data_IF_578589739664
#
_entry.id   IF_578589739664
#
_cell.length_a   1.000
_cell.length_b   1.000
_cell.length_c   1.000
_cell.angle_alpha   90.00
_cell.angle_beta   90.00
_cell.angle_gamma   90.00
#
_symmetry.space_group_name_H-M   'P 1'
#
loop_
_entity.id
_entity.type
_entity.pdbx_description
1 polymer ?
#
# COMPACT_ATOMS: atom_id res chain seq x y z
N UNK A 1 -2.88 26.00 4.44
CA UNK A 1 -2.53 25.66 2.76
C UNK A 1 -1.36 26.41 2.14
N UNK A 2 -1.61 27.91 2.55
CA UNK A 2 -0.13 28.54 2.51
C UNK A 2 1.60 27.72 2.55
N UNK A 3 1.42 26.41 3.44
CA UNK A 3 2.85 26.17 3.84
C UNK A 3 2.70 24.67 3.02
N UNK A 4 1.67 24.56 2.30
CA UNK A 4 1.58 22.68 1.78
C UNK A 4 2.23 23.39 0.24
N UNK A 5 2.94 22.48 -0.40
CA UNK A 5 3.50 22.17 -1.15
C UNK A 5 2.72 21.58 -2.51
N UNK A 6 1.85 20.31 -2.09
CA UNK A 6 0.92 19.82 -2.49
C UNK A 6 -0.44 19.41 -1.83
N UNK A 7 -1.27 19.63 -2.73
CA UNK A 7 -2.92 19.25 -2.15
C UNK A 7 -3.11 18.17 -3.22
N UNK A 8 -3.80 16.95 -2.82
CA UNK A 8 -4.51 16.26 -2.89
C UNK A 8 -6.04 15.55 -2.88
N UNK A 9 -7.22 16.20 -4.28
CA UNK A 9 -8.21 15.46 -3.99
C UNK A 9 -8.61 14.06 -4.01
N UNK A 10 -8.44 13.20 -3.06
CA UNK A 10 -8.23 12.10 -2.78
C UNK A 10 -8.86 11.60 -1.87
N UNK A 11 -9.42 9.90 -1.83
CA UNK A 11 -10.18 9.24 -0.96
C UNK A 11 -10.80 7.50 -1.14
N UNK A 12 -11.08 6.88 -0.05
CA UNK A 12 -12.04 5.24 -0.92
C UNK A 12 -13.31 6.07 -1.40
N UNK A 13 -13.77 7.14 -1.83
CA UNK A 13 -14.97 7.64 -2.73
C UNK A 13 -14.19 8.31 -4.04
N UNK A 14 -15.33 8.83 -4.96
CA UNK A 14 -15.09 9.38 -6.09
C UNK A 14 -14.86 11.00 -6.11
N UNK A 15 -14.30 11.64 -6.06
CA UNK A 15 -14.54 13.28 -5.56
C UNK A 15 -15.30 13.90 -6.89
N UNK A 16 -15.50 13.37 -7.73
CA UNK A 16 -16.45 14.16 -8.59
C UNK A 16 -17.92 13.94 -8.52
N UNK A 17 -17.91 13.26 -7.29
CA UNK A 17 -19.44 13.07 -7.26
C UNK A 17 -19.89 14.61 -6.09
N UNK A 18 -18.72 14.89 -5.72
CA UNK A 18 -18.86 16.73 -5.12
C UNK A 18 -19.38 17.58 -6.20
N UNK A 19 -20.58 18.30 -6.25
CA UNK A 19 -20.88 19.64 -7.24
C UNK A 19 -19.94 20.68 -7.15
N UNK A 20 -19.42 20.63 -6.00
CA UNK A 20 -18.10 21.99 -5.63
C UNK A 20 -16.61 21.74 -5.97
N UNK A 21 -16.30 20.55 -6.61
CA UNK A 21 -14.94 19.82 -6.65
C UNK A 21 -14.48 21.04 -7.70
N UNK A 22 -14.54 21.58 -8.75
CA UNK A 22 -14.31 22.80 -9.63
C UNK A 22 -13.79 23.75 -8.38
N UNK A 23 -15.17 23.97 -7.55
CA UNK A 23 -14.89 25.57 -6.44
C UNK A 23 -13.73 25.38 -5.64
N UNK A 24 -13.55 24.10 -5.43
CA UNK A 24 -12.75 24.03 -4.48
C UNK A 24 -11.17 23.62 -5.06
N UNK A 25 -11.07 23.40 -6.40
CA UNK A 25 -10.11 23.48 -7.24
C UNK A 25 -9.67 25.35 -7.55
N UNK A 26 -10.64 25.91 -7.97
CA UNK A 26 -10.33 27.39 -8.16
C UNK A 26 -9.68 28.14 -6.59
N UNK A 27 -10.40 27.64 -5.51
CA UNK A 27 -9.94 28.10 -4.12
C UNK A 27 -8.74 27.18 -3.86
N UNK A 28 -8.43 26.35 -3.95
CA UNK A 28 -6.95 26.20 -3.66
C UNK A 28 -5.95 26.76 -4.72
N UNK A 29 -6.06 27.19 -5.70
CA UNK A 29 -5.18 27.89 -6.83
C UNK A 29 -5.17 29.38 -6.43
N UNK A 30 -6.76 30.16 -5.68
CA UNK A 30 -6.60 31.13 -5.26
C UNK A 30 -5.72 31.79 -3.81
N UNK A 31 -5.83 30.58 -3.09
CA UNK A 31 -5.44 30.61 -1.57
C UNK A 31 -3.81 30.11 -1.50
N UNK A 32 -3.21 29.32 -2.49
CA UNK A 32 -2.45 28.63 -2.21
C UNK A 32 -1.55 28.42 -3.83
N UNK A 33 -0.01 28.56 -4.29
CA UNK A 33 1.06 28.21 -5.46
C UNK A 33 1.46 26.75 -5.41
N UNK A 34 0.98 25.82 -4.33
CA UNK A 34 0.19 24.03 -4.39
C UNK A 34 -0.04 24.14 -5.58
N UNK A 35 0.41 22.45 -5.73
CA UNK A 35 0.14 21.56 -6.42
C UNK A 35 -0.84 21.00 -6.91
N UNK A 36 -1.93 20.84 -7.49
CA UNK A 36 -3.12 20.58 -7.06
C UNK A 36 -3.46 19.50 -8.02
N UNK A 37 -3.29 18.08 -7.62
CA UNK A 37 -3.70 16.50 -7.71
C UNK A 37 -5.09 16.22 -7.93
N UNK A 38 -5.73 15.85 -8.77
CA UNK A 38 -6.94 15.03 -8.62
C UNK A 38 -6.91 13.65 -9.06
N UNK A 39 -7.41 12.65 -8.10
CA UNK A 39 -7.72 11.53 -8.38
C UNK A 39 -8.88 10.94 -8.68
N UNK A 40 -9.36 10.58 -9.58
CA UNK A 40 -10.89 9.76 -9.91
C UNK A 40 -10.79 8.52 -10.55
N UNK A 41 -12.04 7.78 -10.25
CA UNK A 41 -12.22 6.82 -11.16
C UNK A 41 -12.28 6.82 -12.96
N UNK A 42 -12.98 8.35 -13.12
CA UNK A 42 -12.95 8.38 -14.35
C UNK A 42 -14.20 8.62 -15.09
N UNK A 43 -15.59 7.91 -14.32
CA UNK A 43 -16.69 7.51 -15.10
C UNK A 43 -17.20 9.25 -15.01
N UNK A 44 -17.43 9.94 -14.06
CA UNK A 44 -17.76 11.21 -14.02
C UNK A 44 -17.12 12.41 -14.63
N UNK A 45 -15.73 12.13 -15.20
CA UNK A 45 -14.79 13.02 -15.40
C UNK A 45 -15.30 13.54 -17.64
N UNK A 46 -16.26 13.71 -17.64
CA UNK A 46 -17.06 14.14 -18.87
C UNK A 46 -15.76 15.25 -19.33
N UNK A 47 -16.00 15.55 -20.68
CA UNK A 47 -14.91 16.21 -21.63
C UNK A 47 -14.90 17.53 -20.67
N UNK A 48 -16.27 18.41 -21.08
CA UNK A 48 -16.75 19.35 -20.01
C UNK A 48 -16.46 19.77 -19.24
N UNK A 49 -16.55 18.50 -17.80
CA UNK A 49 -16.04 18.48 -16.46
C UNK A 49 -14.20 19.00 -16.59
N UNK A 50 -13.72 17.53 -17.22
CA UNK A 50 -12.06 17.86 -17.78
C UNK A 50 -11.61 19.57 -17.68
N UNK A 51 -12.44 19.75 -19.05
CA UNK A 51 -11.98 21.53 -19.33
C UNK A 51 -11.98 22.42 -18.43
N UNK A 52 -13.03 22.14 -17.31
CA UNK A 52 -13.27 23.38 -15.99
C UNK A 52 -12.21 22.92 -14.99
N UNK A 53 -11.54 21.76 -14.81
CA UNK A 53 -10.99 21.60 -13.69
C UNK A 53 -9.71 21.62 -14.37
N UNK A 54 -9.16 21.71 -15.36
CA UNK A 54 -8.01 22.04 -16.18
C UNK A 54 -7.99 23.93 -15.77
N UNK A 55 -8.59 24.47 -16.04
CA UNK A 55 -9.08 26.04 -16.27
C UNK A 55 -9.34 26.27 -14.99
N UNK A 56 -9.35 25.35 -14.18
CA UNK A 56 -9.61 26.09 -12.39
C UNK A 56 -7.84 26.14 -11.91
N UNK A 57 -7.02 25.27 -12.67
CA UNK A 57 -6.27 25.10 -11.98
C UNK A 57 -5.29 23.47 -11.41
N UNK A 58 -5.98 23.15 -11.77
CA UNK A 58 -5.17 21.56 -11.52
C UNK A 58 -3.99 21.10 -12.32
N UNK A 59 -3.25 20.74 -11.52
CA UNK A 59 -1.91 20.56 -12.25
C UNK A 59 -1.82 19.10 -12.59
N UNK A 60 -2.72 18.60 -11.62
CA UNK A 60 -2.25 16.99 -12.33
C UNK A 60 -3.98 15.87 -12.30
N UNK A 61 -3.80 15.43 -13.08
CA UNK A 61 -5.41 14.11 -13.36
C UNK A 61 -4.79 12.74 -13.22
N UNK A 62 -5.15 11.78 -12.54
CA UNK A 62 -4.91 10.47 -11.72
C UNK A 62 -6.27 9.53 -12.07
N UNK A 63 -6.11 8.96 -13.46
CA UNK A 63 -7.09 7.89 -13.49
C UNK A 63 -6.98 6.77 -13.16
N UNK A 64 -7.87 6.23 -11.82
CA UNK A 64 -7.65 4.69 -11.41
C UNK A 64 -7.74 3.65 -12.37
N UNK A 65 -7.03 2.98 -13.39
CA UNK A 65 -7.41 1.81 -14.19
C UNK A 65 -6.54 0.98 -14.21
N UNK A 66 -6.78 -0.24 -14.09
CA UNK A 66 -6.40 -1.68 -13.79
C UNK A 66 -6.01 -2.56 -14.67
N UNK A 67 -7.33 -2.15 -16.14
CA UNK A 67 -7.22 -2.80 -16.83
C UNK A 67 -7.64 -2.22 -18.17
N UNK A 68 -7.01 -1.98 -19.25
CA UNK A 68 -7.59 -1.80 -20.80
C UNK A 68 -8.50 -2.99 -21.38
N UNK A 69 -8.87 -4.15 -20.66
CA UNK A 69 -9.93 -4.97 -20.95
C UNK A 69 -11.17 -4.60 -20.21
N UNK A 70 -12.62 -3.88 -20.66
CA UNK A 70 -13.11 -3.92 -20.20
C UNK A 70 -14.13 -4.72 -19.30
N UNK A 71 -14.32 -5.88 -19.68
CA UNK A 71 -14.60 -7.53 -18.93
C UNK A 71 -13.52 -7.63 -17.39
N UNK A 72 -12.66 -7.20 -17.66
CA UNK A 72 -11.88 -7.51 -16.53
C UNK A 72 -11.79 -6.37 -15.87
N UNK A 73 -12.06 -5.24 -16.02
CA UNK A 73 -12.18 -4.13 -15.37
C UNK A 73 -13.48 -3.63 -14.74
N UNK A 74 -15.05 -4.66 -15.51
CA UNK A 74 -16.00 -4.47 -14.49
C UNK A 74 -15.87 -5.32 -13.66
N UNK A 75 -15.15 -6.30 -13.26
CA UNK A 75 -14.66 -7.59 -12.83
C UNK A 75 -13.98 -7.08 -11.12
N UNK A 76 -12.90 -6.16 -11.77
CA UNK A 76 -12.27 -5.63 -10.71
C UNK A 76 -12.75 -4.29 -9.86
N UNK A 77 -13.39 -3.28 -10.79
CA UNK A 77 -14.08 -2.45 -10.30
C UNK A 77 -15.79 -2.38 -10.36
N UNK A 78 -16.55 -3.17 -9.54
CA UNK A 78 -17.96 -3.35 -9.85
C UNK A 78 -18.56 -2.03 -10.10
N UNK A 79 -19.51 -2.06 -10.75
CA UNK A 79 -20.03 -0.61 -11.40
C UNK A 79 -19.76 0.43 -12.15
N UNK A 80 -18.34 0.43 -12.66
CA UNK A 80 -17.49 1.39 -13.80
C UNK A 80 -18.16 1.00 -15.02
N UNK A 81 -18.51 2.53 -15.55
CA UNK A 81 -18.83 2.16 -16.90
C UNK A 81 -17.27 2.20 -17.81
N UNK A 82 -16.75 0.80 -17.37
CA UNK A 82 -15.73 1.09 -18.68
C UNK A 82 -15.20 1.79 -19.67
N UNK A 83 -16.13 1.77 -20.41
CA UNK A 83 -16.07 2.95 -21.76
C UNK A 83 -16.36 3.96 -21.78
N UNK A 84 -16.89 4.77 -20.62
CA UNK A 84 -16.99 6.23 -20.37
C UNK A 84 -15.61 6.16 -19.53
N UNK A 85 -14.90 5.50 -18.68
CA UNK A 85 -13.48 5.96 -18.57
C UNK A 85 -12.32 5.65 -19.65
N UNK A 86 -12.84 4.91 -20.33
CA UNK A 86 -11.61 5.21 -21.40
C UNK A 86 -12.05 5.98 -22.20
N UNK A 87 -12.70 6.30 -22.91
CA UNK A 87 -13.26 7.11 -23.63
C UNK A 87 -13.06 9.03 -23.13
N UNK A 88 -13.24 8.92 -21.92
CA UNK A 88 -12.77 10.28 -20.66
C UNK A 88 -10.77 10.20 -20.79
N UNK A 89 -10.40 9.06 -20.66
CA UNK A 89 -8.97 8.75 -20.64
C UNK A 89 -8.57 9.29 -21.94
N UNK A 90 -8.54 8.73 -22.66
CA UNK A 90 -8.22 9.46 -24.01
C UNK A 90 -8.49 10.87 -24.51
N UNK A 91 -9.44 11.40 -24.17
CA UNK A 91 -9.56 12.44 -23.87
C UNK A 91 -9.16 13.45 -23.30
N UNK A 92 -9.11 13.35 -22.19
CA UNK A 92 -8.21 14.16 -21.37
C UNK A 92 -6.55 14.00 -21.77
N UNK A 93 -5.86 13.07 -21.98
CA UNK A 93 -4.37 12.93 -22.55
C UNK A 93 -4.27 12.97 -23.75
N UNK A 94 -5.42 13.03 -24.65
CA UNK A 94 -4.82 14.09 -26.06
C UNK A 94 -5.31 14.93 -25.96
N UNK A 95 -5.89 16.03 -25.62
CA UNK A 95 -6.44 17.03 -25.42
C UNK A 95 -5.93 18.33 -24.41
N UNK A 96 -5.51 17.50 -23.32
CA UNK A 96 -5.12 18.28 -22.09
C UNK A 96 -3.37 17.82 -21.35
N UNK A 97 -2.47 17.20 -22.34
CA UNK A 97 -1.51 16.82 -21.65
C UNK A 97 -0.41 17.27 -22.20
N UNK A 98 -0.39 19.15 -22.23
CA UNK A 98 0.52 20.11 -22.23
C UNK A 98 0.01 21.21 -21.66
N UNK A 99 -1.49 20.78 -20.95
CA UNK A 99 -2.00 21.68 -19.64
C UNK A 99 -1.84 21.44 -18.36
N UNK A 100 -2.03 19.74 -18.38
CA UNK A 100 -1.50 19.03 -16.76
C UNK A 100 -1.37 17.56 -16.83
N UNK A 101 -0.36 17.23 -15.78
CA UNK A 101 0.06 15.84 -16.37
C UNK A 101 -0.85 15.25 -15.91
N UNK A 102 -1.32 13.78 -16.65
CA UNK A 102 -2.34 13.01 -16.80
C UNK A 102 -1.30 11.59 -16.92
N UNK A 103 -2.01 11.16 -15.29
CA UNK A 103 -1.47 10.11 -15.09
C UNK A 103 -2.52 9.04 -14.71
N UNK A 104 -2.07 7.75 -14.16
CA UNK A 104 -2.77 6.59 -14.15
C UNK A 104 -2.26 5.59 -13.15
N UNK A 105 -3.23 5.48 -12.28
CA UNK A 105 -3.21 4.34 -11.24
C UNK A 105 -3.46 3.22 -11.46
N UNK A 106 -2.77 2.20 -11.20
CA UNK A 106 -3.06 0.77 -11.34
C UNK A 106 -2.72 0.14 -10.12
N UNK A 107 -3.88 -0.77 -10.09
CA UNK A 107 -3.65 -1.85 -8.68
C UNK A 107 -3.02 -3.27 -9.67
N UNK A 108 -2.02 -3.37 -8.78
CA UNK A 108 -1.52 -5.01 -9.53
C UNK A 108 -1.86 -6.07 -8.89
N UNK A 109 -2.12 -6.91 -9.69
CA UNK A 109 -3.34 -8.35 -9.06
C UNK A 109 -2.62 -9.29 -9.34
N UNK A 110 -2.31 -10.56 -9.12
CA UNK A 110 -2.63 -11.96 -9.99
C UNK A 110 -3.24 -12.25 -11.24
N UNK A 111 -4.15 -11.34 -11.24
CA UNK A 111 -5.32 -11.51 -11.99
C UNK A 111 -5.01 -11.09 -13.53
N UNK A 112 -4.21 -9.46 -13.34
CA UNK A 112 -3.80 -8.53 -14.30
C UNK A 112 -2.52 -8.34 -14.01
N UNK A 113 -1.46 -8.95 -13.62
CA UNK A 113 -0.23 -9.08 -13.97
C UNK A 113 0.27 -9.05 -14.96
N UNK A 114 0.25 -10.00 -15.93
CA UNK A 114 0.59 -10.18 -17.35
C UNK A 114 0.44 -9.17 -18.33
N UNK A 115 -0.58 -8.31 -18.18
CA UNK A 115 -1.10 -7.28 -18.77
C UNK A 115 -0.04 -5.84 -18.44
N UNK A 116 0.37 -5.69 -17.36
CA UNK A 116 1.09 -4.09 -16.82
C UNK A 116 2.37 -3.96 -18.40
N UNK A 117 3.48 -4.77 -19.23
CA UNK A 117 3.53 -4.53 -20.09
C UNK A 117 2.99 -3.23 -20.93
N UNK A 118 1.95 -4.50 -22.02
CA UNK A 118 1.32 -3.98 -22.99
C UNK A 118 0.69 -3.18 -22.45
N UNK A 119 0.32 -2.67 -20.90
CA UNK A 119 -1.24 -1.75 -20.44
C UNK A 119 -0.40 -0.42 -20.64
N UNK A 120 1.13 -0.62 -20.28
CA UNK A 120 2.17 0.75 -20.03
C UNK A 120 2.54 1.10 -21.92
N UNK A 121 2.39 0.09 -22.76
CA UNK A 121 2.51 0.84 -24.37
C UNK A 121 1.31 1.43 -24.37
N UNK A 122 0.15 0.79 -23.69
CA UNK A 122 -1.16 1.10 -24.55
C UNK A 122 -1.43 2.99 -24.11
N UNK A 123 -1.43 2.95 -22.73
CA UNK A 123 -1.60 3.96 -22.04
C UNK A 123 -0.56 5.34 -22.59
N UNK A 124 0.88 4.85 -22.67
CA UNK A 124 1.28 6.04 -23.07
C UNK A 124 0.95 6.32 -24.72
N UNK A 125 0.31 5.36 -25.69
CA UNK A 125 0.28 5.62 -27.02
C UNK A 125 -1.11 6.36 -27.12
N UNK A 126 -1.79 6.70 -25.74
CA UNK A 126 -3.12 7.96 -25.60
C UNK A 126 -2.42 9.18 -24.98
N UNK A 127 -1.17 9.15 -24.63
CA UNK A 127 -0.84 10.27 -24.24
C UNK A 127 -0.90 10.12 -22.80
N UNK A 128 -0.46 9.22 -22.12
CA UNK A 128 -0.47 9.34 -20.69
C UNK A 128 0.76 9.61 -20.23
N UNK A 129 1.62 10.26 -19.49
CA UNK A 129 2.79 10.87 -18.84
C UNK A 129 3.32 9.80 -17.79
N UNK A 130 2.47 9.36 -16.90
CA UNK A 130 3.17 8.35 -15.67
C UNK A 130 1.50 7.41 -15.18
N UNK A 131 2.35 6.46 -15.08
CA UNK A 131 1.61 5.35 -14.43
C UNK A 131 2.18 4.96 -12.93
N UNK A 132 1.53 5.06 -12.07
CA UNK A 132 1.77 5.00 -10.48
C UNK A 132 1.13 3.26 -10.11
N UNK A 133 1.85 2.34 -10.18
CA UNK A 133 1.63 0.84 -9.40
C UNK A 133 1.36 0.87 -8.28
N UNK A 134 0.36 -0.06 -7.47
CA UNK A 134 0.22 -0.48 -6.70
C UNK A 134 -0.03 -2.02 -6.41
N UNK A 135 0.36 -2.37 -5.50
CA UNK A 135 -0.22 -3.81 -5.15
C UNK A 135 -1.85 -3.06 -4.04
N UNK A 136 -2.38 -4.56 -4.72
CA UNK A 136 -3.27 -4.29 -3.86
C UNK A 136 -3.62 -4.56 -2.12
N UNK A 137 -4.84 -3.62 -1.79
CA UNK A 137 -4.86 -3.78 -0.32
C UNK A 137 -6.24 -4.62 0.00
N UNK A 138 -5.93 -5.75 0.69
CA UNK A 138 -7.26 -7.13 0.90
C UNK A 138 -7.72 -6.33 1.70
N UNK A 139 -9.22 -5.62 1.42
CA UNK A 139 -9.94 -5.47 2.43
C UNK A 139 -11.07 -6.84 2.40
N UNK A 140 -10.76 -7.94 2.08
CA UNK A 140 -11.11 -9.25 2.36
C UNK A 140 -10.21 -10.35 1.96
N UNK A 141 -10.62 -11.30 2.58
CA UNK A 141 -10.15 -12.84 2.32
C UNK A 141 -9.72 -12.76 0.59
N UNK A 142 -10.97 -12.49 -0.13
CA UNK A 142 -11.05 -13.31 -1.58
C UNK A 142 -10.13 -11.84 -2.50
N UNK A 143 -10.17 -10.96 -1.81
CA UNK A 143 -9.08 -9.82 -2.11
C UNK A 143 -7.61 -10.60 -1.76
N UNK A 144 -7.42 -11.12 -0.77
CA UNK A 144 -5.93 -11.13 -0.82
C UNK A 144 -5.60 -12.03 -1.19
N UNK A 145 -6.52 -13.43 -1.87
CA UNK A 145 -5.91 -14.44 -2.70
C UNK A 145 -5.55 -13.73 -4.16
N UNK A 146 -5.76 -12.27 -4.30
CA UNK A 146 -5.48 -11.58 -5.48
C UNK A 146 -4.11 -10.81 -5.41
N UNK A 147 -3.65 -11.14 -4.13
CA UNK A 147 -2.07 -10.27 -3.82
C UNK A 147 -1.22 -10.97 -4.49
N UNK A 148 -0.13 -10.21 -5.47
CA UNK A 148 0.79 -10.43 -6.08
C UNK A 148 2.19 -10.62 -5.24
N UNK A 149 1.78 -10.61 -3.73
CA UNK A 149 3.06 -10.11 -2.89
C UNK A 149 3.26 -10.82 -1.52
N UNK A 150 3.99 -11.07 -0.99
CA UNK A 150 3.93 -11.69 0.50
C UNK A 150 4.05 -10.57 1.41
N UNK A 151 3.83 -10.68 2.63
CA UNK A 151 4.02 -9.86 4.04
C UNK A 151 5.43 -10.19 4.98
N UNK A 152 6.07 -11.17 4.33
CA UNK A 152 7.25 -11.85 4.57
C UNK A 152 8.25 -11.28 3.97
N UNK A 153 9.71 -10.59 4.90
CA UNK A 153 10.79 -10.05 4.17
C UNK A 153 11.26 -10.56 3.22
N UNK A 154 12.19 -10.03 2.34
CA UNK A 154 13.46 -10.29 1.96
C UNK A 154 14.08 -11.15 2.74
N UNK A 155 14.60 -10.77 4.16
CA UNK A 155 15.07 -11.28 5.04
C UNK A 155 14.37 -12.78 5.51
N UNK A 156 13.57 -12.29 6.14
CA UNK A 156 12.55 -13.68 6.18
C UNK A 156 12.58 -14.44 4.77
N UNK A 157 12.58 -14.31 3.77
CA UNK A 157 12.44 -15.14 2.81
C UNK A 157 13.54 -15.69 2.53
N UNK A 158 14.85 -15.43 2.81
CA UNK A 158 15.98 -15.73 2.83
C UNK A 158 16.62 -16.71 3.77
N UNK A 159 16.41 -16.10 4.55
CA UNK A 159 16.40 -16.98 6.02
C UNK A 159 15.45 -18.19 6.20
N UNK A 160 14.34 -18.83 6.09
CA UNK A 160 13.52 -18.97 5.84
C UNK A 160 13.78 -19.99 4.46
N UNK A 161 14.67 -20.05 3.81
CA UNK A 161 14.54 -20.67 1.91
C UNK A 161 14.37 -22.30 2.67
N UNK A 162 15.19 -22.73 3.27
CA UNK A 162 15.24 -24.32 3.37
C UNK A 162 13.93 -24.87 4.00
N UNK A 163 12.90 -23.72 4.59
CA UNK A 163 12.00 -24.31 5.46
C UNK A 163 10.81 -24.66 4.67
N UNK A 164 10.55 -23.84 3.39
CA UNK A 164 9.84 -23.93 2.65
C UNK A 164 9.03 -25.25 1.28
N UNK A 165 7.97 -25.59 1.80
CA UNK A 165 7.60 -26.72 1.17
C UNK A 165 7.93 -28.38 2.03
N UNK A 166 8.16 -27.97 3.33
CA UNK A 166 8.55 -29.09 4.81
C UNK A 166 7.35 -28.73 5.61
N UNK A 167 6.21 -27.87 5.82
CA UNK A 167 4.77 -28.50 6.52
C UNK A 167 5.35 -28.21 7.78
N UNK A 168 3.83 -28.06 8.97
CA UNK A 168 4.10 -28.12 10.09
C UNK A 168 4.63 -28.93 10.89
N UNK A 169 4.91 -30.26 10.18
CA UNK A 169 5.83 -30.75 10.92
C UNK A 169 7.29 -30.85 11.78
N UNK A 170 7.79 -29.75 10.88
CA UNK A 170 8.85 -29.08 11.25
C UNK A 170 8.89 -28.69 12.52
N UNK A 171 7.67 -27.26 12.94
CA UNK A 171 7.16 -27.02 14.32
C UNK A 171 7.45 -28.26 15.40
N UNK A 172 6.23 -29.20 15.01
CA UNK A 172 5.97 -29.91 16.02
C UNK A 172 7.67 -30.54 16.34
N UNK A 173 8.21 -31.00 15.32
CA UNK A 173 9.40 -32.03 16.20
C UNK A 173 10.15 -31.13 16.89
N UNK A 174 10.51 -29.88 16.47
CA UNK A 174 11.05 -28.66 16.92
C UNK A 174 10.74 -28.39 18.25
N UNK A 175 9.56 -28.71 18.70
CA UNK A 175 8.49 -27.54 19.95
C UNK A 175 9.09 -29.46 20.58
N UNK A 176 8.56 -30.81 20.02
CA UNK A 176 8.94 -31.77 21.17
C UNK A 176 10.36 -32.22 21.22
N UNK A 177 11.54 -31.81 20.67
CA UNK A 177 12.89 -31.72 20.95
C UNK A 177 13.50 -30.84 22.02
N UNK A 178 12.49 -29.34 21.86
CA UNK A 178 12.88 -28.52 23.04
C UNK A 178 12.18 -29.23 24.52
N UNK A 179 10.98 -29.24 24.30
CA UNK A 179 9.78 -29.96 25.61
C UNK A 179 10.57 -30.69 26.17
N UNK A 180 11.00 -32.11 25.49
CA UNK A 180 11.97 -33.05 26.42
C UNK A 180 13.06 -32.81 27.00
N UNK A 181 14.20 -31.57 26.48
CA UNK A 181 15.15 -31.13 27.09
C UNK A 181 14.69 -30.84 28.10
N UNK A 182 13.54 -29.58 28.53
CA UNK A 182 13.14 -29.00 29.27
C UNK A 182 12.25 -29.61 30.71
N UNK A 183 11.63 -30.52 30.21
CA UNK A 183 10.91 -31.46 30.85
C UNK A 183 11.40 -33.10 31.54
N UNK A 184 12.28 -33.76 30.40
CA UNK A 184 12.79 -35.14 30.81
C UNK A 184 14.28 -34.87 31.20
N UNK A 185 15.14 -33.64 30.36
CA UNK A 185 16.36 -33.57 30.95
C UNK A 185 16.94 -34.31 29.37
N UNK A 186 16.81 -35.02 28.61
CA UNK A 186 16.73 -35.88 27.50
C UNK A 186 16.76 -34.95 26.18
N UNK A 187 17.93 -34.62 26.10
CA UNK A 187 18.18 -33.57 24.50
C UNK A 187 17.69 -34.69 23.53
N UNK A 188 16.37 -34.54 22.92
CA UNK A 188 16.16 -35.66 21.85
C UNK A 188 16.91 -34.36 20.44
N UNK A 189 17.44 -35.18 20.03
CA UNK A 189 18.04 -34.60 18.85
C UNK A 189 17.46 -34.77 17.21
N UNK A 190 17.35 -33.47 16.68
CA UNK A 190 16.16 -33.44 15.49
C UNK A 190 16.68 -32.80 14.68
N UNK A 191 17.22 -33.03 13.59
CA UNK A 191 17.34 -32.67 12.32
C UNK A 191 16.06 -31.17 11.64
N UNK A 192 15.49 -31.47 12.01
CA UNK A 192 14.22 -30.70 11.97
C UNK A 192 14.02 -29.07 13.00
N UNK A 193 14.78 -29.64 13.94
CA UNK A 193 14.53 -28.46 15.28
C UNK A 193 15.71 -27.53 15.20
N UNK A 194 16.81 -28.56 14.24
CA UNK A 194 18.12 -27.65 14.18
C UNK A 194 18.05 -26.47 12.75
N UNK A 195 17.31 -27.48 12.01
CA UNK A 195 16.77 -26.85 11.06
C UNK A 195 16.31 -25.26 10.85
N UNK A 196 14.80 -25.39 12.02
CA UNK A 196 14.30 -24.16 12.46
C UNK A 196 15.33 -23.28 13.27
N UNK A 197 16.00 -23.69 13.52
CA UNK A 197 17.04 -22.82 14.98
C UNK A 197 17.92 -22.13 14.00
N UNK A 198 18.33 -22.87 12.59
CA UNK A 198 19.60 -21.98 11.20
C UNK A 198 18.77 -21.38 11.18
N UNK A 199 17.56 -21.02 10.72
CA UNK A 199 16.69 -20.31 9.71
C UNK A 199 16.67 -18.99 10.78
N UNK A 200 16.28 -19.07 12.44
CA UNK A 200 15.93 -17.90 13.28
C UNK A 200 17.40 -17.11 13.42
N UNK A 201 17.97 -18.13 13.65
CA UNK A 201 19.57 -17.50 13.31
C UNK A 201 19.73 -16.38 12.34
N UNK A 202 19.92 -16.82 10.70
CA UNK A 202 19.65 -16.38 9.88
C UNK A 202 19.05 -14.89 9.91
N UNK A 203 18.22 -15.37 9.97
CA UNK A 203 17.23 -14.06 9.59
C UNK A 203 17.47 -12.98 11.48
N UNK A 204 17.93 -13.12 12.56
CA UNK A 204 18.65 -12.15 13.19
C UNK A 204 19.82 -11.61 12.76
N UNK A 205 20.39 -12.55 12.71
CA UNK A 205 21.92 -11.82 11.76
C UNK A 205 22.14 -10.62 10.64
N UNK A 206 20.45 -10.49 10.04
CA UNK A 206 20.03 -9.76 8.84
C UNK A 206 19.16 -8.49 9.87
N UNK A 207 18.89 -8.43 11.06
CA UNK A 207 17.76 -7.99 11.75
C UNK A 207 16.55 -8.20 11.57
N UNK A 208 16.35 -9.02 11.05
CA UNK A 208 15.24 -9.66 11.25
C UNK A 208 14.82 -10.44 11.74
N UNK A 209 13.13 -11.14 12.02
CA UNK A 209 12.30 -12.11 12.58
C UNK A 209 12.01 -13.62 11.34
N UNK A 210 11.43 -14.37 11.60
CA UNK A 210 10.75 -15.28 10.48
C UNK A 210 9.73 -16.11 11.41
N UNK A 211 8.65 -15.73 10.30
CA UNK A 211 7.70 -16.18 10.39
C UNK A 211 7.33 -17.66 10.03
N UNK A 212 7.47 -18.63 10.68
CA UNK A 212 7.85 -20.15 10.51
C UNK A 212 6.84 -20.65 10.06
N UNK A 213 5.57 -20.20 10.76
CA UNK A 213 3.99 -20.75 10.70
C UNK A 213 3.64 -20.51 8.87
N UNK A 214 3.90 -19.23 8.50
CA UNK A 214 3.76 -18.42 7.27
C UNK A 214 4.29 -19.07 6.32
N UNK A 215 5.47 -19.33 6.39
CA UNK A 215 6.74 -20.50 5.16
C UNK A 215 6.26 -21.41 4.86
N UNK A 216 6.09 -22.16 6.55
CA UNK A 216 6.09 -24.01 6.12
C UNK A 216 4.93 -24.13 5.51
N UNK A 217 3.50 -23.46 5.63
CA UNK A 217 2.08 -23.19 5.71
C UNK A 217 2.10 -23.79 3.29
N UNK A 218 3.59 -23.34 2.94
CA UNK A 218 3.62 -23.21 1.49
C UNK A 218 2.03 -21.92 0.73
N UNK A 219 1.75 -21.44 1.63
CA UNK A 219 1.09 -19.78 1.36
C UNK A 219 2.39 -18.27 0.30
N UNK A 220 3.73 -18.45 0.98
CA UNK A 220 4.22 -17.53 0.11
C UNK A 220 4.39 -18.14 -1.17
N UNK A 221 4.12 -17.36 -2.24
CA UNK A 221 4.14 -18.15 -3.50
C UNK A 221 6.07 -18.20 -4.50
N UNK A 222 6.60 -18.22 -3.86
CA UNK A 222 7.85 -17.69 -4.89
C UNK A 222 7.97 -17.55 -6.09
N UNK A 223 7.43 -18.18 -6.93
CA UNK A 223 6.85 -18.32 -8.60
C UNK A 223 6.05 -17.04 -8.72
N UNK A 224 5.24 -16.60 -8.06
CA UNK A 224 4.55 -15.30 -8.33
C UNK A 224 5.69 -13.88 -7.55
N UNK A 225 6.33 -14.23 -6.59
CA UNK A 225 7.32 -12.92 -6.70
C UNK A 225 8.61 -13.07 -7.36
N UNK A 226 8.54 -14.02 -8.57
CA UNK A 226 9.75 -14.03 -9.38
C UNK A 226 8.97 -13.57 -10.13
N UNK A 227 7.74 -14.12 -11.21
CA UNK A 227 6.87 -13.30 -12.14
C UNK A 227 6.67 -11.45 -12.09
N UNK A 228 6.68 -11.35 -10.54
CA UNK A 228 6.31 -9.97 -10.68
C UNK A 228 7.85 -9.59 -10.88
N UNK A 229 8.78 -9.69 -10.10
CA UNK A 229 9.81 -8.88 -10.61
C UNK A 229 10.70 -9.38 -12.15
N UNK A 230 10.46 -10.56 -12.94
CA UNK A 230 10.12 -10.10 -14.56
C UNK A 230 8.86 -9.29 -15.23
N UNK A 231 8.42 -9.25 -15.07
CA UNK A 231 6.89 -8.66 -15.22
C UNK A 231 6.96 -7.21 -15.45
N UNK A 232 7.71 -6.91 -14.13
CA UNK A 232 8.20 -5.09 -13.50
C UNK A 232 9.17 -4.75 -14.39
N UNK A 233 10.19 -5.67 -14.59
CA UNK A 233 11.60 -5.20 -15.29
C UNK A 233 10.79 -5.35 -16.70
N UNK A 234 10.16 -6.14 -17.55
CA UNK A 234 9.15 -6.23 -18.59
C UNK A 234 8.79 -4.24 -18.80
N UNK A 235 7.74 -4.04 -17.85
CA UNK A 235 7.05 -2.73 -17.47
C UNK A 235 8.13 -1.61 -17.78
N UNK A 236 9.20 -1.68 -16.77
CA UNK A 236 9.98 -0.67 -17.18
C UNK A 236 10.72 -0.56 -18.77
N UNK A 237 11.35 -1.56 -18.91
CA UNK A 237 11.65 -1.43 -20.24
C UNK A 237 10.85 -0.53 -21.22
N UNK A 238 9.51 -1.10 -21.41
CA UNK A 238 8.73 -0.84 -22.29
C UNK A 238 8.19 0.96 -22.07
N UNK A 239 8.12 1.32 -20.69
CA UNK A 239 7.84 2.42 -19.93
C UNK A 239 9.22 3.30 -20.91
N UNK A 240 10.47 2.90 -20.58
CA UNK A 240 11.64 3.81 -21.10
C UNK A 240 11.76 3.43 -22.77
N UNK A 241 10.70 2.82 -23.47
CA UNK A 241 10.93 3.15 -25.04
C UNK A 241 10.04 4.16 -24.96
N UNK A 242 8.57 4.25 -24.05
CA UNK A 242 7.48 5.60 -24.83
C UNK A 242 8.04 6.87 -23.85
N UNK A 243 9.27 6.88 -23.16
CA UNK A 243 9.57 7.95 -21.98
C UNK A 243 8.49 8.09 -20.99
N UNK A 244 7.66 7.25 -20.59
CA UNK A 244 6.31 7.17 -19.79
C UNK A 244 7.28 6.84 -18.72
N UNK A 245 6.76 7.95 -17.58
CA UNK A 245 7.12 8.22 -16.04
C UNK A 245 6.14 6.45 -15.58
N UNK A 246 7.03 5.32 -15.21
CA UNK A 246 6.44 3.90 -14.48
C UNK A 246 6.86 4.14 -13.05
N UNK A 247 6.03 4.26 -12.14
CA UNK A 247 6.24 4.12 -10.97
C UNK A 247 6.10 2.75 -10.31
N UNK A 248 6.95 1.99 -9.87
CA UNK A 248 6.84 0.15 -9.45
C UNK A 248 6.69 0.25 -7.80
N UNK A 249 5.74 -0.86 -7.23
CA UNK A 249 5.94 -1.23 -5.90
C UNK A 249 7.37 -2.17 -5.83
N UNK A 250 7.98 -2.26 -4.61
CA UNK A 250 8.69 -3.30 -4.30
C UNK A 250 8.34 -4.88 -5.16
N UNK A 251 8.78 -5.70 -5.55
CA UNK A 251 8.47 -7.00 -6.17
C UNK A 251 8.79 -7.94 -4.42
N UNK A 252 9.72 -7.82 -4.00
CA UNK A 252 9.56 -8.19 -2.44
C UNK A 252 10.37 -6.97 -1.70
N UNK A 253 9.83 -6.74 -0.01
CA UNK A 253 10.40 -5.62 0.41
C UNK A 253 11.39 -6.41 1.62
N UNK A 254 12.40 -5.24 1.97
CA UNK A 254 13.10 -4.89 2.76
C UNK A 254 12.54 -4.79 4.14
N UNK A 255 12.38 -5.34 5.67
CA UNK A 255 12.09 -5.18 6.61
C UNK A 255 12.54 -4.27 7.38
N UNK A 256 14.03 -3.84 6.62
CA UNK A 256 14.79 -2.75 7.43
C UNK A 256 14.90 -1.61 6.40
N UNK A 257 14.37 -1.39 5.37
CA UNK A 257 13.89 -0.26 4.59
C UNK A 257 12.56 0.23 4.87
N UNK A 258 11.55 -0.21 5.64
CA UNK A 258 10.66 0.26 6.05
C UNK A 258 10.36 1.85 6.19
N UNK A 259 9.45 2.65 5.47
CA UNK A 259 9.46 4.12 5.92
C UNK A 259 8.03 4.37 5.96
N UNK A 260 7.53 5.56 6.54
CA UNK A 260 5.82 5.89 6.48
C UNK A 260 5.86 6.99 5.50
N UNK A 261 5.11 6.48 4.02
CA UNK A 261 5.20 7.46 2.99
C UNK A 261 4.30 8.69 3.48
N UNK A 262 3.64 9.05 4.36
CA UNK A 262 3.36 10.11 4.86
C UNK A 262 4.01 11.27 5.71
N UNK A 263 4.72 10.43 6.37
CA UNK A 263 5.47 11.59 7.26
C UNK A 263 7.46 11.63 6.21
N UNK A 264 7.68 10.89 5.31
CA UNK A 264 8.52 11.30 4.80
C UNK A 264 8.00 12.50 4.01
N UNK A 265 7.22 12.26 3.20
CA UNK A 265 6.62 13.82 3.04
C UNK A 265 5.31 14.91 3.56
N UNK A 266 6.15 15.28 4.60
CA UNK A 266 4.71 16.22 5.55
C UNK A 266 3.63 15.97 5.53
N UNK A 267 3.03 15.06 4.64
CA UNK A 267 1.84 15.02 4.44
C UNK A 267 0.66 14.65 5.81
N UNK A 268 -0.54 14.95 5.89
CA UNK A 268 -1.84 14.44 6.12
C UNK A 268 -2.86 14.65 5.33
N UNK A 269 -3.91 14.09 6.45
CA UNK A 269 -5.18 13.64 5.50
C UNK A 269 -6.19 14.10 6.57
N UNK A 270 -7.62 15.17 5.38
CA UNK A 270 -8.38 16.03 5.77
C UNK A 270 -9.35 15.17 5.65
N UNK A 271 -10.63 15.00 6.40
CA UNK A 271 -11.69 14.82 6.21
C UNK A 271 -12.93 15.56 5.63
N UNK A 272 -13.68 15.18 5.38
CA UNK A 272 -14.64 16.53 4.68
C UNK A 272 -15.29 17.04 5.88
N UNK A 273 -15.99 16.23 6.75
CA UNK A 273 -16.10 17.25 8.53
C UNK A 273 -14.85 17.65 9.08
N UNK A 274 -13.85 17.96 8.85
CA UNK A 274 -12.78 18.48 9.34
C UNK A 274 -11.94 17.82 10.44
N UNK A 275 -12.03 16.41 10.57
CA UNK A 275 -11.62 15.81 10.87
C UNK A 275 -9.41 15.39 10.35
N UNK A 276 -8.42 15.51 11.28
CA UNK A 276 -7.04 15.51 10.48
C UNK A 276 -6.86 13.98 11.06
N UNK A 277 -6.29 13.29 10.33
CA UNK A 277 -5.79 11.70 10.22
C UNK A 277 -4.66 11.92 9.54
N UNK A 278 -3.57 11.04 10.32
CA UNK A 278 -1.93 11.03 9.89
C UNK A 278 -1.96 10.22 8.10
N UNK A 279 -3.01 9.41 7.94
CA UNK A 279 -2.94 9.32 6.20
C UNK A 279 -4.21 8.73 6.40
N UNK A 280 -4.91 8.23 4.96
CA UNK A 280 -5.59 7.51 4.12
C UNK A 280 -6.04 6.58 5.03
N UNK A 281 -5.29 5.60 5.24
CA UNK A 281 -5.18 4.27 6.61
C UNK A 281 -6.42 4.11 7.66
N UNK A 282 -5.94 5.38 8.50
CA UNK A 282 -6.78 5.68 9.57
C UNK A 282 -7.53 6.62 9.50
N UNK A 283 -7.75 7.42 8.17
CA UNK A 283 -9.37 8.32 7.85
C UNK A 283 -10.42 7.52 8.31
N UNK A 284 -10.49 6.78 7.81
CA UNK A 284 -12.27 5.81 8.11
C UNK A 284 -11.83 4.30 8.96
N UNK A 285 -13.00 4.19 9.80
CA UNK A 285 -12.93 2.49 10.00
C UNK A 285 -13.35 1.56 8.85
N UNK A 286 -12.27 0.46 9.04
CA UNK A 286 -12.91 -0.71 7.99
C UNK A 286 -11.87 -1.92 8.42
N UNK A 287 -11.82 -2.87 7.63
CA UNK A 287 -11.25 -4.26 8.24
C UNK A 287 -9.95 -4.27 6.89
N UNK A 288 -9.22 -5.03 7.50
CA UNK A 288 -8.05 -5.74 6.21
C UNK A 288 -7.97 -6.81 6.50
N UNK A 289 -7.37 -7.64 5.62
CA UNK A 289 -7.08 -9.00 5.59
C UNK A 289 -5.88 -9.17 5.54
N UNK A 290 -4.95 -9.04 6.30
CA UNK A 290 -3.73 -9.28 6.32
C UNK A 290 -2.96 -10.34 7.41
N UNK A 291 -1.62 -11.22 7.07
CA UNK A 291 -0.79 -12.31 7.85
C UNK A 291 -1.99 -13.14 8.39
N UNK A 292 -2.52 -13.48 7.27
CA UNK A 292 -4.20 -14.60 7.31
C UNK A 292 -5.02 -14.38 8.36
N UNK A 293 -5.29 -13.17 8.82
CA UNK A 293 -6.20 -12.50 9.56
C UNK A 293 -7.00 -11.28 9.10
N UNK A 294 -8.15 -11.38 10.03
CA UNK A 294 -8.71 -10.04 9.76
C UNK A 294 -8.16 -8.97 10.83
N UNK A 295 -8.07 -7.92 10.69
CA UNK A 295 -7.59 -6.54 11.47
C UNK A 295 -8.91 -5.43 11.34
N UNK A 296 -9.73 -4.93 12.73
CA UNK A 296 -9.99 -4.04 12.44
C UNK A 296 -9.22 -2.82 12.62
N UNK A 297 -9.09 -1.83 11.63
CA UNK A 297 -8.92 -0.92 11.43
C UNK A 297 -9.63 0.32 12.17
N UNK A 298 -9.43 1.06 13.47
CA UNK A 298 -10.18 2.06 13.63
C UNK A 298 -9.64 3.63 13.55
N UNK A 299 -10.69 4.06 13.19
CA UNK A 299 -10.19 5.47 12.49
C UNK A 299 -9.24 6.59 13.76
N UNK A 300 -8.26 7.22 12.95
CA UNK A 300 -7.67 7.83 14.05
C UNK A 300 -7.49 8.87 13.65
N UNK A 301 -7.86 10.51 14.60
CA UNK A 301 -7.72 11.73 14.66
C UNK A 301 -6.94 12.08 15.88
N UNK A 302 -6.30 13.53 15.37
CA UNK A 302 -5.35 14.21 16.05
C UNK A 302 -5.79 15.64 16.25
N UNK A 303 -7.58 16.26 15.28
CA UNK A 303 -7.77 16.93 16.25
C UNK A 303 -8.52 17.44 14.76
N UNK A 304 -9.76 18.34 14.81
CA UNK A 304 -10.37 18.96 13.84
C UNK A 304 -9.99 19.97 13.44
N UNK A 305 -9.86 20.69 12.55
CA UNK A 305 -9.66 21.64 11.59
C UNK A 305 -11.07 23.47 11.52
N UNK A 306 -11.99 22.62 12.39
CA UNK A 306 -13.04 23.50 13.17
C UNK A 306 -13.11 23.95 14.08
N UNK A 307 -12.37 23.32 14.86
CA UNK A 307 -12.09 23.68 16.26
C UNK A 307 -10.61 24.41 16.64
N UNK A 308 -9.47 23.76 15.93
CA UNK A 308 -8.29 24.61 15.69
C UNK A 308 -7.23 24.68 14.43
N UNK A 309 -6.80 25.42 14.10
CA UNK A 309 -5.82 25.61 13.26
C UNK A 309 -5.35 24.49 12.99
N UNK A 310 -4.96 23.95 11.17
CA UNK A 310 -3.69 22.85 11.11
C UNK A 310 -2.58 23.03 11.37
N UNK A 311 -2.07 23.96 11.71
CA UNK A 311 -0.81 24.30 12.39
C UNK A 311 -0.76 23.74 13.63
N UNK A 312 -1.65 24.36 14.57
CA UNK A 312 -2.08 24.10 16.24
C UNK A 312 -2.53 22.22 16.03
N UNK A 313 -2.84 21.75 15.27
CA UNK A 313 -3.19 20.27 15.30
C UNK A 313 -1.73 19.98 14.98
N UNK A 314 -1.15 20.00 13.80
CA UNK A 314 0.15 19.64 13.70
C UNK A 314 1.09 19.05 14.14
N UNK A 315 1.21 20.97 14.87
CA UNK A 315 2.22 20.65 16.06
C UNK A 315 1.97 20.21 17.40
N UNK A 316 0.55 19.67 17.58
CA UNK A 316 0.42 18.93 18.64
C UNK A 316 0.94 17.82 19.11
N UNK A 317 1.04 18.00 20.90
CA UNK A 317 1.98 16.85 21.51
C UNK A 317 1.98 15.02 20.71
N UNK A 318 0.69 14.87 20.61
CA UNK A 318 0.16 13.68 19.99
C UNK A 318 0.72 13.32 18.38
N UNK A 319 0.58 14.39 18.06
CA UNK A 319 0.69 14.22 16.14
C UNK A 319 2.08 13.91 16.16
N UNK A 320 2.56 15.13 16.82
CA UNK A 320 4.78 15.09 16.60
C UNK A 320 5.12 13.73 17.14
N UNK A 321 4.36 13.33 18.89
CA UNK A 321 4.68 12.05 19.07
C UNK A 321 4.73 10.80 17.57
N UNK A 322 3.83 11.03 17.34
CA UNK A 322 3.05 9.70 16.20
C UNK A 322 4.46 10.07 15.20
N UNK A 323 4.63 11.12 15.07
CA UNK A 323 5.68 11.63 13.44
C UNK A 323 6.77 10.96 13.88
N UNK A 324 7.29 11.38 14.93
CA UNK A 324 9.10 11.40 15.45
C UNK A 324 9.30 9.83 15.70
N UNK A 325 8.01 9.18 16.09
CA UNK A 325 8.02 7.49 16.16
C UNK A 325 8.10 6.83 15.15
N UNK A 326 6.98 7.26 13.83
CA UNK A 326 7.02 6.46 12.54
C UNK A 326 8.22 7.67 11.49
N UNK A 327 8.92 8.00 11.85
CA UNK A 327 10.43 8.27 11.24
C UNK A 327 11.28 7.39 11.57
N UNK A 328 11.09 6.84 12.63
CA UNK A 328 12.27 5.55 13.00
C UNK A 328 11.19 4.49 12.90
N UNK A 329 10.51 4.25 12.02
CA UNK A 329 9.57 2.83 11.91
C UNK A 329 10.34 1.59 12.20
N UNK A 330 11.39 1.62 11.59
CA UNK A 330 11.94 0.31 11.59
C UNK A 330 12.69 -0.16 12.97
N UNK A 331 13.20 0.73 13.94
CA UNK A 331 13.32 0.25 15.41
C UNK A 331 12.44 0.91 16.09
N UNK A 332 10.95 1.54 16.56
CA UNK A 332 10.03 1.94 17.07
C UNK A 332 9.24 1.20 17.00
N UNK A 333 8.58 0.81 15.70
CA UNK A 333 7.25 -0.40 15.07
C UNK A 333 7.57 -1.55 15.06
N UNK A 334 7.21 -2.93 15.94
CA UNK A 334 7.36 -4.06 15.16
C UNK A 334 6.67 -4.29 13.87
N UNK A 335 7.40 -5.10 13.18
CA UNK A 335 6.97 -5.72 11.73
C UNK A 335 6.37 -6.85 12.18
N UNK A 336 4.58 -7.33 12.09
CA UNK A 336 3.95 -8.42 12.10
C UNK A 336 4.18 -9.56 11.05
N UNK A 337 4.56 -8.98 9.66
CA UNK A 337 4.56 -9.68 8.37
C UNK A 337 5.96 -10.57 9.27
N UNK A 338 6.58 -11.02 9.81
CA UNK A 338 8.03 -11.66 10.23
C UNK A 338 7.89 -12.19 11.26
N UNK A 339 6.38 -11.79 12.10
CA UNK A 339 6.58 -13.05 13.71
C UNK A 339 5.65 -13.96 13.50
N UNK A 340 6.16 -14.62 13.73
CA UNK A 340 5.87 -16.53 14.38
C UNK A 340 4.49 -16.16 14.87
N UNK A 341 3.72 -15.37 15.70
CA UNK A 341 2.86 -15.10 15.90
C UNK A 341 1.65 -14.09 15.21
N UNK A 342 1.97 -13.48 14.76
CA UNK A 342 0.83 -12.86 13.52
C UNK A 342 -0.29 -13.60 12.94
N UNK A 343 0.25 -14.98 12.71
CA UNK A 343 -0.53 -15.81 12.14
C UNK A 343 -1.10 -16.76 12.87
N UNK A 344 -1.07 -16.77 14.18
CA UNK A 344 -1.57 -17.45 15.08
C UNK A 344 -2.34 -16.96 16.15
N UNK A 345 -3.20 -16.05 15.76
CA UNK A 345 -4.10 -15.29 16.79
C UNK A 345 -3.85 -14.17 17.67
N UNK A 346 -2.60 -13.68 17.55
CA UNK A 346 -1.77 -12.74 18.18
C UNK A 346 -2.76 -11.33 18.36
N UNK A 347 -3.26 -11.01 19.77
CA UNK A 347 -4.21 -10.20 20.48
C UNK A 347 -3.84 -8.67 19.50
N UNK A 348 -2.44 -8.48 19.52
CA UNK A 348 -1.70 -7.18 19.04
C UNK A 348 -1.90 -7.05 17.80
N UNK A 349 -2.64 -7.76 16.75
CA UNK A 349 -3.08 -7.74 15.54
C UNK A 349 -4.73 -7.24 15.14
N UNK A 350 -5.55 -7.81 16.15
CA UNK A 350 -6.88 -7.47 15.83
C UNK A 350 -7.19 -6.02 15.83
N UNK A 351 -6.29 -5.08 15.98
CA UNK A 351 -6.74 -3.73 15.92
C UNK A 351 -6.04 -3.08 15.77
N UNK A 352 -5.96 -1.43 15.46
CA UNK A 352 -4.91 -0.40 15.00
C UNK A 352 -4.17 0.74 16.30
N UNK A 353 -5.23 -0.35 17.91
CA UNK A 353 -5.01 0.70 18.86
C UNK A 353 -4.03 0.46 19.46
N UNK A 354 -3.66 -0.73 19.78
CA UNK A 354 -1.92 -1.24 20.04
C UNK A 354 -0.99 -2.17 19.50
N UNK A 355 -0.13 -1.83 19.08
CA UNK A 355 1.17 -3.30 19.00
C UNK A 355 2.02 -3.72 20.33
N UNK A 356 2.79 -4.59 20.07
CA UNK A 356 3.53 -5.37 21.16
C UNK A 356 4.59 -4.16 22.05
N UNK A 357 5.09 -3.27 21.64
CA UNK A 357 5.67 -2.18 21.47
C UNK A 357 5.16 -0.93 22.51
N UNK A 358 3.55 -0.87 22.60
CA UNK A 358 2.86 0.03 23.37
C UNK A 358 2.52 0.86 22.82
N UNK A 359 3.03 0.87 21.23
CA UNK A 359 2.49 2.25 20.32
C UNK A 359 0.84 2.13 19.92
N UNK A 360 0.51 3.62 20.05
CA UNK A 360 -1.25 3.61 19.62
C UNK A 360 -0.84 5.31 18.60
N UNK A 361 -1.54 4.93 17.31
CA UNK A 361 -1.99 4.02 17.04
C UNK A 361 -0.89 3.05 16.70
N UNK A 362 -1.20 1.68 16.22
CA UNK A 362 -0.21 0.61 15.64
C UNK A 362 -0.23 0.54 14.09
N UNK A 363 0.83 1.01 13.97
CA UNK A 363 1.46 0.55 12.35
C UNK A 363 2.16 -0.58 12.36
N UNK A 364 2.09 -1.31 12.39
CA UNK A 364 2.66 -2.93 12.79
C UNK A 364 2.38 -4.22 12.15
N UNK A 365 1.47 -3.87 10.68
CA UNK A 365 0.99 -4.45 9.73
C UNK A 365 1.01 -3.97 8.78
N UNK A 366 1.41 -2.61 8.67
CA UNK A 366 0.97 -1.27 7.58
C UNK A 366 1.88 -1.76 6.26
N UNK A 367 1.31 -2.19 5.54
CA UNK A 367 1.89 -1.84 3.59
C UNK A 367 1.90 -1.05 2.98
N UNK A 368 1.82 -0.28 3.10
CA UNK A 368 2.21 1.38 2.73
C UNK A 368 3.67 1.98 3.64
N UNK A 369 4.04 1.17 4.97
CA UNK A 369 5.15 1.02 5.40
C UNK A 369 6.62 0.37 4.51
N UNK A 370 5.92 -0.75 4.15
CA UNK A 370 6.85 -1.97 3.20
C UNK A 370 7.06 -1.40 1.76
N UNK A 371 6.29 -0.12 1.27
CA UNK A 371 5.98 0.35 -0.16
C UNK A 371 5.55 -0.63 -1.37
N UNK A 372 5.53 -1.77 -0.67
CA UNK A 372 3.94 -2.82 -1.24
C UNK A 372 2.88 -2.10 -2.07
N UNK A 373 1.90 -1.00 -0.40
CA UNK A 373 0.86 -0.06 -1.28
C UNK A 373 1.90 1.30 -1.55
N UNK A 374 1.19 1.96 -2.43
CA UNK A 374 1.69 2.99 -2.94
C UNK A 374 -0.08 4.09 -3.09
N UNK A 375 0.31 5.33 -2.05
CA UNK A 375 -0.72 6.41 -2.16
C UNK A 375 0.04 7.84 -3.74
N UNK A 376 -0.67 8.17 -4.37
CA UNK A 376 -0.67 9.41 -4.70
C UNK A 376 -0.16 10.53 -3.70
N UNK A 377 0.65 10.37 -3.08
CA UNK A 377 0.93 12.04 -2.47
C UNK A 377 1.55 12.54 -2.51
#
# INVERSE_FOLDING_TARGET
MREADKVVLYGLGEPLMNPDIVKMAEFVKRESEADLTLTTNGTLLTRGLAGKLVSAGVTSIYVSLDSLNEERLRKIRYGIDSRAVLENLRYLAGKFSSDVEVGVEYVVMRGNLDELPSFVADVAEMGVEHVLVSHVIPYSEEVARQAAYTTISEEGINAGRNLFGRGWEVILEAAQSLLSTVYAGVPIKSDKAELLMDAWRKAREMNAEINAPLILSGEVDVNILEKVKRVFGEASKVASQYGLKLTLPPAVFSVNARKCPYVEKNATTIRWDGEVAPCQEYLHEHQCYVNKHYKKVIRCSFGNIKERSLEEIWNGEEYVEFRERTKNIVESTPWCGDCPYSTMDCWFTGSNELDCYGNTPSCSECIYSTGLAKCNI
#
